data_IF_724116130255
#
_entry.id   IF_724116130255
#
_cell.length_a   1.000
_cell.length_b   1.000
_cell.length_c   1.000
_cell.angle_alpha   90.00
_cell.angle_beta   90.00
_cell.angle_gamma   90.00
#
_symmetry.space_group_name_H-M   'P 1'
#
loop_
_entity.id
_entity.type
_entity.pdbx_description
1 polymer ?
#
# COMPACT_ATOMS: atom_id res chain seq x y z
N UNK A 1 -16.10 19.56 15.16
CA UNK A 1 -15.58 19.60 16.40
C UNK A 1 -14.21 19.20 15.93
N UNK A 2 -12.74 20.76 15.96
CA UNK A 2 -11.42 20.18 15.70
C UNK A 2 -10.54 19.44 16.90
N UNK A 3 -10.73 18.08 16.68
CA UNK A 3 -10.08 17.23 17.90
C UNK A 3 -7.98 17.66 17.67
N UNK A 4 -7.86 18.68 18.25
CA UNK A 4 -6.77 18.71 18.40
C UNK A 4 -6.05 17.45 19.45
N UNK A 5 -5.41 16.15 18.77
CA UNK A 5 -4.46 15.19 19.23
C UNK A 5 -3.89 15.87 19.39
N UNK A 6 -2.99 16.23 20.56
CA UNK A 6 -1.50 16.06 21.26
C UNK A 6 -1.03 14.92 21.66
N UNK A 7 -0.48 14.07 20.96
CA UNK A 7 0.13 13.16 21.13
C UNK A 7 0.57 13.08 22.52
N UNK A 8 -0.16 12.22 23.38
CA UNK A 8 0.35 11.66 24.73
C UNK A 8 1.33 10.81 24.78
N UNK A 9 2.73 11.43 25.53
CA UNK A 9 3.96 10.54 25.60
C UNK A 9 3.55 9.02 25.35
N UNK A 10 4.92 8.24 24.57
CA UNK A 10 4.75 7.38 24.46
C UNK A 10 4.97 6.21 25.29
N UNK A 11 4.20 5.01 25.40
CA UNK A 11 4.31 4.19 26.07
C UNK A 11 5.12 2.88 25.29
N UNK A 12 6.62 3.13 24.96
CA UNK A 12 7.91 2.57 24.91
C UNK A 12 7.80 2.55 23.09
N UNK A 13 8.39 3.22 22.29
CA UNK A 13 8.62 3.67 21.04
C UNK A 13 7.61 3.54 20.02
N UNK A 14 6.34 3.54 20.29
CA UNK A 14 5.05 4.07 19.50
C UNK A 14 4.60 5.52 19.69
N UNK A 15 4.40 5.98 18.69
CA UNK A 15 3.98 7.64 18.35
C UNK A 15 3.17 7.76 17.60
N UNK A 16 2.20 6.67 17.37
CA UNK A 16 0.88 6.79 17.16
C UNK A 16 -0.44 7.81 17.53
N UNK A 17 -1.01 8.82 16.62
CA UNK A 17 -1.88 10.19 16.77
C UNK A 17 -3.23 9.16 17.30
N UNK A 18 -3.68 8.41 16.39
CA UNK A 18 -4.97 8.21 16.80
C UNK A 18 -5.26 6.54 16.66
N UNK A 19 -5.72 5.78 17.95
CA UNK A 19 -5.39 4.37 18.05
C UNK A 19 -6.85 4.46 18.33
N UNK A 20 -7.28 3.17 17.30
CA UNK A 20 -8.78 2.66 17.83
C UNK A 20 -8.71 1.12 18.24
N UNK A 21 -9.14 0.63 19.32
CA UNK A 21 -8.78 -0.62 19.76
C UNK A 21 -10.40 -0.91 19.92
N UNK A 22 -10.24 -2.35 19.18
CA UNK A 22 -11.63 -3.14 19.69
C UNK A 22 -13.01 -2.30 19.53
N UNK A 23 -12.81 -1.93 19.36
CA UNK A 23 -14.33 -0.93 19.15
C UNK A 23 -14.98 -1.27 17.75
N UNK A 24 -16.57 -0.90 17.94
CA UNK A 24 -17.74 -1.11 16.96
C UNK A 24 -18.18 0.01 16.62
N UNK A 25 -18.20 -0.11 15.66
CA UNK A 25 -19.44 1.47 15.05
C UNK A 25 -18.63 2.39 15.45
N UNK A 26 -17.47 2.75 14.42
CA UNK A 26 -16.77 3.85 14.47
C UNK A 26 -16.74 4.93 13.53
N UNK A 27 -16.85 6.33 14.12
CA UNK A 27 -17.22 6.97 12.93
C UNK A 27 -15.93 8.33 13.17
N UNK A 28 -15.07 8.50 12.22
CA UNK A 28 -13.98 9.57 12.19
C UNK A 28 -14.30 10.80 10.94
N UNK A 29 -14.78 11.72 11.13
CA UNK A 29 -14.60 12.56 10.12
C UNK A 29 -14.68 14.13 10.53
N UNK A 30 -14.39 15.07 9.42
CA UNK A 30 -13.71 16.06 9.50
C UNK A 30 -12.56 16.81 10.45
N UNK A 31 -11.48 15.60 10.55
CA UNK A 31 -10.64 15.85 11.29
C UNK A 31 -9.45 16.00 10.64
N UNK A 32 -8.44 16.98 11.24
CA UNK A 32 -6.60 17.40 10.63
C UNK A 32 -5.47 15.88 11.68
N UNK A 33 -5.33 15.65 11.66
CA UNK A 33 -3.92 14.60 11.80
C UNK A 33 -2.74 15.13 11.14
N UNK A 34 -1.85 15.78 12.15
CA UNK A 34 -0.73 16.59 12.30
C UNK A 34 0.73 15.23 12.95
N UNK A 35 1.61 14.52 11.89
CA UNK A 35 2.57 13.97 12.75
C UNK A 35 3.54 15.05 12.02
N UNK A 36 5.43 14.22 13.08
CA UNK A 36 6.50 14.90 12.53
C UNK A 36 6.66 14.21 11.66
N UNK A 37 6.66 14.78 10.31
CA UNK A 37 7.08 13.82 8.91
C UNK A 37 8.25 13.45 9.20
N UNK A 38 9.22 13.52 10.20
CA UNK A 38 10.54 12.70 10.30
C UNK A 38 11.05 12.27 11.38
N UNK A 39 9.58 11.80 12.14
CA UNK A 39 9.77 10.87 13.21
C UNK A 39 9.01 9.53 12.38
N UNK A 40 9.58 8.16 12.77
CA UNK A 40 9.15 6.66 12.64
C UNK A 40 8.25 6.33 13.55
N UNK A 41 7.60 5.60 13.40
CA UNK A 41 6.32 4.92 14.30
C UNK A 41 5.35 6.19 14.82
N UNK A 42 4.92 6.85 13.81
CA UNK A 42 4.28 7.96 13.98
C UNK A 42 3.01 8.03 12.95
N UNK A 43 2.27 6.99 13.24
CA UNK A 43 0.88 6.74 12.10
C UNK A 43 0.03 7.28 12.63
N UNK A 44 -1.16 8.08 11.28
CA UNK A 44 -2.06 8.79 11.97
C UNK A 44 -3.12 8.18 12.31
N UNK A 45 -3.82 6.87 11.71
CA UNK A 45 -4.75 6.24 12.06
C UNK A 45 -4.44 4.79 12.30
N UNK A 46 -4.51 4.55 13.78
CA UNK A 46 -4.36 2.83 13.83
C UNK A 46 -5.63 2.61 13.77
N UNK A 47 -6.04 1.57 13.41
CA UNK A 47 -7.76 0.61 13.63
C UNK A 47 -7.01 -0.80 14.25
N UNK A 48 -7.02 -0.88 15.07
CA UNK A 48 -6.62 -2.43 15.62
C UNK A 48 -8.00 -3.33 15.99
N UNK A 49 -8.17 -4.43 15.37
CA UNK A 49 -9.01 -5.25 15.68
C UNK A 49 -9.99 -4.72 16.05
N UNK A 50 -11.02 -3.95 14.68
CA UNK A 50 -11.96 -2.72 15.38
C UNK A 50 -12.89 -3.12 13.87
N UNK A 51 -14.17 -3.11 14.52
CA UNK A 51 -15.60 -3.36 13.54
C UNK A 51 -15.88 -2.05 12.79
N UNK A 52 -16.86 -2.19 11.59
CA UNK A 52 -17.96 -1.04 11.55
C UNK A 52 -17.47 0.43 11.54
N UNK A 53 -16.19 0.27 11.11
CA UNK A 53 -15.32 1.98 11.42
C UNK A 53 -15.82 3.11 9.72
N UNK A 54 -16.14 3.83 10.02
CA UNK A 54 -15.99 5.10 9.09
C UNK A 54 -15.43 6.11 9.07
N UNK A 55 -13.84 6.10 8.44
CA UNK A 55 -13.18 7.34 7.78
C UNK A 55 -13.88 8.36 6.78
N UNK A 56 -13.99 9.92 7.26
CA UNK A 56 -14.15 10.51 5.82
C UNK A 56 -14.11 11.86 6.07
N UNK A 57 -13.55 12.94 4.86
CA UNK A 57 -13.15 14.06 5.03
C UNK A 57 -11.88 14.68 5.75
N UNK A 58 -10.75 13.52 5.90
CA UNK A 58 -9.82 13.62 6.95
C UNK A 58 -8.59 14.22 6.03
N UNK A 59 -7.56 15.32 6.70
CA UNK A 59 -6.53 15.14 6.19
C UNK A 59 -5.57 14.88 7.50
N UNK A 60 -4.59 14.15 6.83
CA UNK A 60 -3.31 13.54 7.24
C UNK A 60 -2.19 13.66 7.01
N UNK A 61 -1.36 14.43 7.54
CA UNK A 61 -0.10 14.28 7.12
C UNK A 61 0.94 14.16 8.07
N UNK A 62 1.85 12.89 8.24
CA UNK A 62 2.48 11.96 9.16
C UNK A 62 3.79 11.82 8.58
N UNK A 63 4.18 10.85 9.70
CA UNK A 63 5.99 10.66 9.43
C UNK A 63 5.38 8.86 9.01
N UNK A 64 4.89 8.47 9.37
CA UNK A 64 4.64 6.79 9.23
C UNK A 64 3.13 6.40 8.66
N UNK A 65 2.91 5.59 8.99
CA UNK A 65 1.65 5.46 8.04
C UNK A 65 0.50 5.63 8.77
N UNK A 66 -0.32 6.27 7.44
CA UNK A 66 -1.13 7.58 7.95
C UNK A 66 -3.22 6.77 8.21
N UNK A 67 -3.22 5.71 7.36
CA UNK A 67 -4.81 4.94 7.70
C UNK A 67 -4.00 3.56 7.94
N UNK A 68 -4.18 2.82 9.01
CA UNK A 68 -3.70 1.71 9.03
C UNK A 68 -4.50 1.04 10.08
N UNK A 69 -5.22 -0.31 9.35
CA UNK A 69 -5.49 -1.34 9.80
C UNK A 69 -4.64 -2.39 10.41
N UNK A 70 -4.78 -2.94 11.49
CA UNK A 70 -4.30 -4.28 12.00
C UNK A 70 -4.92 -5.00 13.15
N UNK A 71 -4.85 -6.47 12.87
CA UNK A 71 -5.29 -7.40 13.36
C UNK A 71 -4.36 -8.18 14.84
N UNK A 72 -4.62 -8.41 15.25
CA UNK A 72 -3.97 -9.10 17.01
C UNK A 72 -4.46 -9.91 17.66
N UNK A 73 -5.02 -9.98 17.87
CA UNK A 73 -6.36 -10.71 18.89
C UNK A 73 -7.54 -11.20 18.06
N UNK A 74 -8.18 -10.40 17.09
CA UNK A 74 -9.40 -10.57 16.35
C UNK A 74 -9.09 -9.90 15.06
N UNK A 75 -10.92 -10.87 14.28
CA UNK A 75 -10.85 -10.09 13.12
C UNK A 75 -11.47 -9.08 12.40
N UNK A 76 -10.64 -7.77 11.77
CA UNK A 76 -11.14 -6.91 11.08
C UNK A 76 -11.85 -6.53 10.34
N UNK A 77 -13.30 -5.91 9.76
CA UNK A 77 -14.26 -6.04 8.85
C UNK A 77 -15.06 -4.69 9.19
N UNK A 78 -15.85 -4.25 7.68
CA UNK A 78 -16.29 -3.15 7.36
C UNK A 78 -15.78 -1.93 7.77
N UNK A 79 -14.53 -2.12 7.14
CA UNK A 79 -13.66 -0.39 7.27
C UNK A 79 -14.32 0.01 5.78
N UNK A 80 -14.41 1.18 5.90
CA UNK A 80 -14.56 2.24 4.85
C UNK A 80 -14.08 3.62 4.86
N UNK A 81 -12.92 4.25 4.42
CA UNK A 81 -12.35 5.28 4.22
C UNK A 81 -12.83 6.46 2.89
N UNK A 82 -12.76 7.45 3.09
CA UNK A 82 -13.18 8.24 1.66
C UNK A 82 -12.87 9.27 1.44
N UNK A 83 -13.37 10.49 0.88
CA UNK A 83 -12.83 11.76 0.62
C UNK A 83 -11.94 12.06 1.52
N UNK A 84 -10.36 11.77 1.33
CA UNK A 84 -9.46 12.36 2.37
C UNK A 84 -7.85 12.45 1.70
N UNK A 85 -7.70 13.22 1.97
CA UNK A 85 -5.93 14.09 1.54
C UNK A 85 -5.08 13.46 2.51
N UNK A 86 -3.90 12.59 1.79
CA UNK A 86 -3.07 11.98 2.97
C UNK A 86 -1.48 12.16 2.22
N UNK A 87 -0.53 12.46 2.98
CA UNK A 87 0.54 12.85 2.88
C UNK A 87 1.40 12.07 4.18
N UNK A 88 2.22 11.47 3.81
CA UNK A 88 3.06 10.95 4.92
C UNK A 88 4.58 10.10 4.24
N UNK A 89 5.64 9.89 5.03
CA UNK A 89 6.95 9.59 4.58
C UNK A 89 7.03 7.64 4.24
N UNK A 90 5.77 7.24 4.91
CA UNK A 90 5.73 6.18 4.98
C UNK A 90 4.50 5.49 3.90
N UNK A 91 3.39 5.12 4.45
CA UNK A 91 2.34 4.34 3.18
C UNK A 91 1.26 4.92 4.07
N UNK A 92 0.25 5.62 2.66
CA UNK A 92 -0.72 6.28 2.75
C UNK A 92 -1.76 5.29 3.30
N UNK A 93 -2.02 4.11 2.84
CA UNK A 93 -3.11 3.29 3.49
C UNK A 93 -1.80 1.84 3.63
N UNK A 94 -1.99 1.49 4.84
CA UNK A 94 -1.06 0.46 4.92
C UNK A 94 -2.09 -0.74 5.93
N UNK A 95 -2.49 -2.05 5.26
CA UNK A 95 -2.79 -3.02 5.90
C UNK A 95 -1.97 -4.05 6.79
N UNK A 96 -1.85 -3.95 7.73
CA UNK A 96 -0.75 -4.54 8.76
C UNK A 96 0.02 -4.04 9.09
N UNK A 97 1.65 -4.33 9.65
CA UNK A 97 2.04 -5.57 9.43
C UNK A 97 1.83 -6.84 10.04
N UNK A 98 1.23 -6.00 11.46
CA UNK A 98 0.04 -7.22 12.27
C UNK A 98 -0.88 -7.27 12.02
N UNK A 99 -1.08 -8.71 11.22
CA UNK A 99 -2.26 -9.62 10.75
C UNK A 99 -2.26 -10.63 11.10
N UNK A 100 -2.52 -10.96 12.09
CA UNK A 100 -2.87 -11.86 12.65
C UNK A 100 -4.02 -12.72 12.58
N UNK A 101 -5.36 -11.90 12.59
CA UNK A 101 -6.39 -12.52 11.85
C UNK A 101 -6.65 -11.82 10.53
N UNK A 102 -8.46 -12.22 10.16
CA UNK A 102 -8.62 -11.77 9.01
C UNK A 102 -8.93 -10.46 8.69
N UNK A 103 -8.79 -9.80 7.71
CA UNK A 103 -8.66 -8.18 7.45
C UNK A 103 -10.02 -8.74 6.12
N UNK A 104 -11.04 -8.06 6.17
CA UNK A 104 -12.48 -8.09 5.15
C UNK A 104 -13.16 -7.02 4.98
N UNK A 105 -13.40 -6.88 3.36
CA UNK A 105 -14.80 -6.06 3.15
C UNK A 105 -14.29 -4.69 3.47
N UNK A 106 -12.93 -3.98 2.98
CA UNK A 106 -12.11 -2.92 3.44
C UNK A 106 -12.57 -1.48 1.82
N UNK A 107 -12.79 -0.74 1.75
CA UNK A 107 -12.77 0.10 1.05
C UNK A 107 -12.39 1.05 1.36
N UNK A 108 -11.66 2.24 -0.22
CA UNK A 108 -10.96 3.39 0.02
C UNK A 108 -11.08 4.27 -0.84
N UNK A 109 -11.83 5.04 -0.75
CA UNK A 109 -12.51 5.80 -2.35
C UNK A 109 -12.55 6.97 -2.01
N UNK A 110 -11.98 7.91 -3.31
CA UNK A 110 -12.14 9.19 -3.57
C UNK A 110 -10.85 9.82 -2.70
N UNK A 111 -9.55 9.59 -2.45
CA UNK A 111 -8.45 9.46 -1.84
C UNK A 111 -7.44 10.21 -2.62
N UNK A 112 -6.96 11.34 -1.93
CA UNK A 112 -5.66 11.97 -2.62
C UNK A 112 -4.32 11.56 -2.26
N UNK A 113 -3.53 11.39 -2.12
CA UNK A 113 -2.55 10.61 -1.78
C UNK A 113 -0.91 11.46 -2.20
N UNK A 114 -0.12 12.24 -1.14
CA UNK A 114 0.61 13.06 -2.07
C UNK A 114 2.35 12.55 -1.21
N UNK A 115 3.33 13.02 -1.81
CA UNK A 115 4.70 13.13 -1.30
C UNK A 115 5.27 11.45 -0.30
N UNK A 116 4.37 10.33 -1.08
CA UNK A 116 3.81 8.86 -0.35
C UNK A 116 5.66 8.16 -0.31
N UNK A 117 6.05 7.85 0.30
CA UNK A 117 6.89 6.29 0.01
C UNK A 117 6.01 5.48 -0.39
N UNK A 118 4.95 4.62 -0.22
CA UNK A 118 3.84 3.89 -0.87
C UNK A 118 2.67 4.53 -0.88
N UNK A 119 1.85 4.31 -2.21
CA UNK A 119 0.55 4.58 -2.06
C UNK A 119 -0.32 3.91 -1.34
N UNK A 120 -0.72 2.55 -1.67
CA UNK A 120 -1.31 1.87 -1.23
C UNK A 120 -0.91 0.19 -0.99
N UNK A 121 -0.69 -0.18 0.46
CA UNK A 121 -0.07 -1.11 0.74
C UNK A 121 -0.19 -2.05 1.41
N UNK A 122 -0.12 -3.09 0.92
CA UNK A 122 -0.90 -4.93 2.00
C UNK A 122 0.44 -5.59 2.22
N UNK A 123 0.70 -5.68 3.57
CA UNK A 123 1.80 -6.15 4.37
C UNK A 123 1.59 -6.94 5.44
N UNK A 124 1.14 -8.09 4.58
CA UNK A 124 0.70 -9.23 5.51
C UNK A 124 2.02 -10.73 5.76
N UNK A 125 1.57 -10.65 7.01
CA UNK A 125 3.10 -11.03 7.73
C UNK A 125 2.62 -12.54 8.81
N UNK A 126 1.65 -12.26 9.48
CA UNK A 126 1.16 -13.11 10.44
C UNK A 126 0.09 -14.18 10.65
N UNK A 127 -0.50 -14.74 9.18
CA UNK A 127 -1.15 -16.11 9.01
C UNK A 127 -2.44 -15.32 8.86
N UNK A 128 -3.15 -14.20 9.18
CA UNK A 128 -4.74 -13.33 8.75
C UNK A 128 -4.78 -13.80 7.07
N UNK A 129 -5.40 -14.08 6.92
CA UNK A 129 -6.26 -13.71 5.16
C UNK A 129 -6.91 -12.86 4.99
N UNK A 130 -6.63 -11.71 4.01
CA UNK A 130 -7.16 -10.58 3.22
C UNK A 130 -8.16 -10.76 2.16
N UNK A 131 -9.47 -10.33 2.71
CA UNK A 131 -10.32 -10.67 1.19
C UNK A 131 -11.06 -9.57 1.22
N UNK A 132 -11.53 -9.38 -0.44
CA UNK A 132 -12.52 -8.32 -0.59
C UNK A 132 -12.12 -6.85 -0.26
N UNK A 133 -10.75 -6.53 -0.80
CA UNK A 133 -10.68 -4.50 -0.85
C UNK A 133 -10.62 -4.17 -2.07
N UNK A 134 -11.62 -3.11 -1.99
CA UNK A 134 -11.45 -2.43 -2.57
C UNK A 134 -11.24 -0.77 -2.54
N UNK A 135 -9.84 -0.46 -3.61
CA UNK A 135 -9.06 1.16 -3.49
C UNK A 135 -9.69 1.31 -5.46
N UNK A 136 -10.70 2.75 -4.97
CA UNK A 136 -11.28 3.53 -5.81
C UNK A 136 -10.86 5.28 -6.02
N UNK A 137 -11.63 5.63 -7.66
CA UNK A 137 -10.92 6.92 -7.62
C UNK A 137 -9.92 7.69 -6.60
N UNK A 138 -8.57 6.80 -6.85
CA UNK A 138 -7.62 7.62 -6.01
C UNK A 138 -6.93 8.43 -7.10
N UNK A 139 -6.04 9.57 -6.75
CA UNK A 139 -4.95 10.20 -7.21
C UNK A 139 -3.52 9.74 -7.19
N UNK A 140 -2.42 9.53 -7.32
CA UNK A 140 -1.26 9.41 -6.03
C UNK A 140 0.04 10.10 -6.65
N UNK A 141 0.44 10.71 -5.42
CA UNK A 141 2.09 11.05 -5.71
C UNK A 141 3.00 10.11 -4.57
N UNK A 142 4.18 9.11 -5.30
CA UNK A 142 4.78 8.57 -4.55
C UNK A 142 6.60 9.09 -4.95
N UNK A 143 7.60 9.31 -4.20
CA UNK A 143 8.41 9.27 -4.65
C UNK A 143 9.43 8.49 -3.23
N UNK A 144 11.28 8.13 -3.81
CA UNK A 144 11.78 7.40 -2.15
C UNK A 144 12.14 8.53 -1.64
N UNK A 145 12.61 8.31 -0.67
CA UNK A 145 13.08 8.53 1.02
C UNK A 145 14.19 8.04 0.87
N UNK A 146 14.89 8.14 2.03
CA UNK A 146 15.75 7.89 2.49
C UNK A 146 15.99 6.00 2.80
N UNK A 147 17.03 5.52 2.52
CA UNK A 147 17.10 4.02 2.77
C UNK A 147 16.42 3.79 4.29
N UNK A 148 16.84 4.24 5.70
CA UNK A 148 16.08 3.89 6.16
C UNK A 148 14.47 3.60 6.69
N UNK A 149 13.89 4.08 6.07
CA UNK A 149 12.14 4.11 5.90
C UNK A 149 12.28 2.93 4.85
N UNK A 150 11.13 2.72 5.33
CA UNK A 150 10.24 1.45 4.69
C UNK A 150 9.54 1.78 3.20
N UNK A 151 9.70 1.22 2.40
CA UNK A 151 9.23 2.03 1.32
C UNK A 151 10.09 1.99 0.00
N UNK A 152 9.55 1.73 -1.10
CA UNK A 152 10.86 2.07 -2.13
C UNK A 152 9.83 2.97 -3.48
N UNK A 153 8.97 4.05 -3.22
CA UNK A 153 8.06 4.65 -4.18
C UNK A 153 7.06 4.14 -4.80
N UNK A 154 6.41 2.74 -4.48
CA UNK A 154 5.47 1.97 -4.53
C UNK A 154 3.93 3.13 -4.43
N UNK A 155 3.38 2.81 -5.95
CA UNK A 155 2.59 3.69 -5.87
C UNK A 155 1.41 2.26 -4.84
N UNK A 156 1.38 1.14 -5.58
CA UNK A 156 0.74 0.03 -5.15
C UNK A 156 1.56 -1.26 -4.86
N UNK A 157 1.62 -1.96 -3.42
CA UNK A 157 2.01 -2.73 -2.61
C UNK A 157 1.29 -3.69 -2.75
N UNK A 158 1.34 -5.24 -2.77
CA UNK A 158 1.10 -5.66 -2.11
C UNK A 158 1.64 -7.35 -1.98
N UNK A 159 2.09 -7.59 -0.77
CA UNK A 159 2.81 -8.53 -0.26
C UNK A 159 2.06 -9.29 0.73
N UNK A 160 2.44 -10.42 0.71
CA UNK A 160 2.18 -11.95 1.77
C UNK A 160 3.43 -12.81 1.45
N UNK A 161 4.15 -12.74 3.49
CA UNK A 161 5.04 -13.86 3.84
C UNK A 161 5.25 -13.79 5.15
N UNK A 162 5.85 -14.72 5.73
CA UNK A 162 6.22 -14.92 7.01
C UNK A 162 7.00 -14.21 7.57
N UNK A 163 6.56 -13.36 8.80
CA UNK A 163 7.16 -12.58 9.91
C UNK A 163 8.63 -13.38 9.91
N UNK A 164 8.25 -14.09 10.35
CA UNK A 164 9.16 -14.93 10.93
C UNK A 164 9.19 -16.71 10.53
N UNK A 165 10.69 -17.21 10.42
CA UNK A 165 11.02 -18.47 10.12
C UNK A 165 9.55 -19.74 10.40
N UNK A 166 8.89 -19.50 11.67
CA UNK A 166 7.97 -20.13 11.86
C UNK A 166 6.58 -19.47 12.11
N UNK A 167 5.92 -18.37 11.24
CA UNK A 167 5.11 -17.88 11.38
C UNK A 167 4.37 -18.46 10.02
N UNK A 168 2.83 -18.51 10.18
CA UNK A 168 1.93 -18.91 9.12
C UNK A 168 2.21 -17.65 8.06
N UNK A 169 1.93 -18.09 6.58
CA UNK A 169 1.64 -17.07 5.83
C UNK A 169 0.36 -17.16 5.60
N UNK A 170 -0.47 -15.78 5.29
CA UNK A 170 -1.55 -15.54 4.58
C UNK A 170 -1.75 -15.42 3.91
N UNK A 171 -3.02 -15.66 3.28
CA UNK A 171 -3.09 -15.72 1.42
C UNK A 171 -3.95 -14.19 1.35
N UNK A 172 -3.87 -13.68 0.43
CA UNK A 172 -5.01 -12.32 -0.12
C UNK A 172 -5.81 -12.56 -1.35
N UNK A 173 -6.70 -12.32 -1.82
CA UNK A 173 -7.70 -12.38 -2.65
C UNK A 173 -8.53 -11.29 -2.74
N UNK A 174 -9.59 -11.18 -3.85
CA UNK A 174 -10.26 -10.25 -4.44
C UNK A 174 -10.05 -8.98 -3.74
N UNK A 175 -8.69 -8.49 -4.36
CA UNK A 175 -8.10 -7.13 -4.83
C UNK A 175 -9.15 -6.33 -5.95
N UNK A 176 -10.04 -5.59 -5.59
CA UNK A 176 -9.99 -3.98 -6.91
C UNK A 176 -9.06 -2.53 -6.98
N UNK A 177 -8.56 -2.59 -7.55
CA UNK A 177 -8.41 -1.49 -8.56
C UNK A 177 -8.51 -0.61 -9.15
N UNK A 178 -9.63 0.82 -8.99
CA UNK A 178 -10.45 1.34 -10.22
C UNK A 178 -10.03 2.58 -9.72
N UNK A 179 -9.93 3.01 -11.31
CA UNK A 179 -9.74 4.87 -11.72
C UNK A 179 -8.64 5.18 -10.51
N UNK A 180 -7.40 4.51 -10.86
CA UNK A 180 -6.75 4.98 -10.19
C UNK A 180 -5.29 5.47 -11.24
N UNK A 181 -4.92 6.80 -10.40
CA UNK A 181 -4.09 7.68 -11.16
C UNK A 181 -2.43 8.20 -10.39
N UNK A 182 -1.65 7.60 -10.81
CA UNK A 182 -0.19 7.55 -10.36
C UNK A 182 0.89 8.32 -10.89
N UNK A 183 1.80 9.52 -10.31
CA UNK A 183 3.45 9.64 -10.47
C UNK A 183 3.99 8.97 -9.42
N UNK A 184 4.79 7.84 -10.23
CA UNK A 184 5.92 7.11 -9.36
C UNK A 184 7.01 7.19 -9.49
N UNK A 185 7.88 6.73 -8.56
CA UNK A 185 9.47 6.58 -9.04
C UNK A 185 9.67 4.79 -9.22
N UNK A 186 8.73 4.68 -8.78
CA UNK A 186 9.00 2.85 -9.17
C UNK A 186 7.47 2.22 -9.33
N UNK A 187 7.65 1.12 -9.98
CA UNK A 187 6.24 0.09 -10.06
C UNK A 187 5.82 -0.49 -9.37
N UNK A 188 4.53 -1.11 -9.77
CA UNK A 188 3.26 -1.67 -8.87
C UNK A 188 4.08 -2.82 -8.12
N UNK A 189 3.66 -3.81 -7.62
CA UNK A 189 5.11 -4.76 -6.42
C UNK A 189 3.73 -5.29 -5.35
N UNK A 190 3.81 -6.98 -6.47
CA UNK A 190 2.67 -7.75 -6.25
C UNK A 190 3.64 -9.24 -5.91
N UNK A 191 3.70 -9.56 -4.60
CA UNK A 191 4.41 -10.58 -4.18
C UNK A 191 3.79 -11.41 -3.35
N UNK A 192 3.52 -12.61 -4.08
CA UNK A 192 2.42 -13.42 -2.66
C UNK A 192 4.10 -14.49 -2.67
N UNK A 193 3.87 -15.29 -1.52
CA UNK A 193 4.49 -16.46 -1.45
C UNK A 193 4.12 -17.97 -1.60
N UNK A 194 5.03 -18.91 -1.40
CA UNK A 194 4.59 -20.39 -1.75
C UNK A 194 3.23 -21.06 -0.74
N UNK A 195 2.82 -20.46 0.24
CA UNK A 195 2.00 -20.65 1.28
C UNK A 195 0.82 -19.99 0.92
N UNK A 196 0.90 -18.21 0.30
CA UNK A 196 0.47 -17.42 0.46
C UNK A 196 0.23 -16.68 -0.53
N UNK A 197 -0.83 -17.37 -1.87
CA UNK A 197 -0.73 -16.66 -3.10
C UNK A 197 -1.95 -15.60 -3.04
N UNK A 198 -1.50 -14.68 -3.82
CA UNK A 198 -2.44 -13.74 -4.47
C UNK A 198 -3.07 -14.10 -5.44
N UNK A 199 -5.00 -13.64 -4.99
CA UNK A 199 -5.68 -14.28 -5.56
C UNK A 199 -6.70 -13.38 -6.49
N UNK A 200 -7.24 -13.38 -7.96
CA UNK A 200 -8.61 -12.51 -8.30
C UNK A 200 -8.02 -11.00 -8.00
N UNK A 201 -7.02 -10.71 -8.59
CA UNK A 201 -6.52 -9.47 -8.51
C UNK A 201 -7.03 -8.51 -9.68
N UNK A 202 -7.77 -7.63 -9.61
CA UNK A 202 -8.09 -6.65 -10.46
C UNK A 202 -7.63 -4.90 -10.91
N UNK A 203 -7.54 -4.98 -12.08
CA UNK A 203 -6.61 -3.39 -12.38
C UNK A 203 -7.63 -2.71 -13.32
N UNK A 204 -8.56 -2.02 -12.84
CA UNK A 204 -9.60 -1.26 -14.50
C UNK A 204 -9.06 0.34 -13.84
N UNK A 205 -8.76 0.89 -15.23
CA UNK A 205 -8.69 1.87 -15.80
C UNK A 205 -7.88 2.57 -14.91
N UNK A 206 -6.86 2.32 -15.17
CA UNK A 206 -5.27 2.50 -14.25
C UNK A 206 -4.32 3.30 -15.75
N UNK A 207 -4.26 4.97 -14.67
CA UNK A 207 -3.25 5.57 -15.50
C UNK A 207 -1.93 5.85 -14.61
N UNK A 208 -0.81 5.24 -15.11
CA UNK A 208 0.40 5.45 -14.49
C UNK A 208 1.41 6.11 -15.16
N UNK A 209 2.26 6.98 -14.35
CA UNK A 209 3.38 8.06 -14.52
C UNK A 209 4.51 7.61 -14.37
N UNK A 210 5.32 6.73 -14.98
CA UNK A 210 6.88 6.82 -13.71
C UNK A 210 8.22 7.68 -14.36
N UNK A 211 8.20 7.99 -13.34
CA UNK A 211 9.28 9.39 -13.40
C UNK A 211 10.55 9.37 -12.40
N UNK A 212 11.56 9.53 -12.81
CA UNK A 212 12.41 9.32 -11.31
C UNK A 212 13.10 11.56 -10.94
N UNK A 213 12.64 11.33 -9.84
CA UNK A 213 13.11 13.05 -9.78
C UNK A 213 13.62 12.86 -8.34
N UNK A 214 13.69 11.89 -7.40
CA UNK A 214 14.80 11.82 -6.06
C UNK A 214 16.09 11.38 -6.89
N UNK A 215 17.31 12.16 -5.97
CA UNK A 215 19.03 11.30 -5.45
C UNK A 215 18.87 9.80 -5.26
N UNK A 216 17.86 9.11 -4.42
CA UNK A 216 17.66 8.08 -3.98
C UNK A 216 18.21 6.88 -5.06
N UNK A 217 19.28 5.60 -4.76
CA UNK A 217 19.11 4.82 -6.24
C UNK A 217 17.63 4.14 -5.95
N UNK A 218 17.24 4.07 -7.20
CA UNK A 218 16.32 2.74 -7.22
C UNK A 218 16.70 1.45 -7.78
N UNK A 219 15.48 0.46 -8.35
CA UNK A 219 16.18 -0.71 -8.87
C UNK A 219 16.52 -1.43 -7.00
N UNK A 220 15.06 -1.19 -6.19
CA UNK A 220 15.12 -2.27 -5.09
C UNK A 220 13.66 -2.16 -4.70
N UNK A 221 13.12 -3.80 -4.18
CA UNK A 221 11.92 -3.72 -3.74
C UNK A 221 12.16 -4.19 -1.92
N UNK A 222 11.50 -4.01 -1.40
CA UNK A 222 11.27 -4.01 0.13
C UNK A 222 10.80 -4.91 0.81
N UNK A 223 11.01 -5.91 1.12
CA UNK A 223 10.23 -7.34 1.98
C UNK A 223 10.05 -6.88 3.24
N UNK A 224 10.79 -6.06 3.63
CA UNK A 224 10.75 -6.14 5.42
C UNK A 224 9.34 -5.35 6.30
N UNK A 225 8.88 -6.11 7.26
CA UNK A 225 9.49 -6.77 7.91
C UNK A 225 9.33 -8.42 7.25
N UNK A 226 10.04 -9.76 7.63
CA UNK A 226 9.75 -10.83 7.76
C UNK A 226 10.80 -11.38 6.48
N UNK A 227 10.13 -11.90 5.58
CA UNK A 227 10.87 -12.94 4.69
C UNK A 227 11.89 -12.27 3.95
N UNK A 228 12.40 -11.45 3.75
CA UNK A 228 13.65 -10.26 3.25
C UNK A 228 13.80 -9.29 3.74
N UNK A 229 15.01 -8.86 3.23
CA UNK A 229 14.97 -7.20 3.57
C UNK A 229 15.13 -6.39 2.55
N UNK A 230 15.82 -5.28 2.06
CA UNK A 230 15.95 -4.85 0.51
C UNK A 230 16.59 -6.08 -0.60
N UNK A 231 15.62 -5.95 -1.62
CA UNK A 231 16.04 -7.05 -2.71
C UNK A 231 16.98 -6.32 -4.24
N UNK A 232 17.52 -6.04 -4.87
CA UNK A 232 17.99 -5.81 -5.98
C UNK A 232 16.72 -6.10 -6.70
N UNK A 233 16.46 -5.65 -7.79
CA UNK A 233 15.34 -5.94 -9.12
C UNK A 233 15.30 -4.97 -10.18
N UNK A 234 14.92 -5.67 -11.15
CA UNK A 234 14.79 -4.96 -12.34
C UNK A 234 13.58 -4.03 -12.43
N UNK A 235 13.79 -2.97 -12.50
CA UNK A 235 13.00 -1.91 -12.87
C UNK A 235 11.56 -1.88 -13.55
N UNK A 236 10.65 -2.03 -13.28
CA UNK A 236 9.23 -2.25 -14.51
C UNK A 236 8.15 -1.79 -13.75
N UNK A 237 6.93 -1.52 -14.27
CA UNK A 237 5.64 -1.75 -14.26
C UNK A 237 4.97 -2.33 -13.47
N UNK A 238 5.13 -3.51 -13.48
CA UNK A 238 4.36 -4.14 -12.58
C UNK A 238 5.43 -5.31 -12.30
N UNK A 239 5.50 -5.57 -11.00
CA UNK A 239 6.69 -6.96 -10.72
C UNK A 239 5.74 -7.84 -9.92
N UNK A 240 5.53 -8.71 -10.54
CA UNK A 240 4.82 -10.06 -10.41
C UNK A 240 5.33 -11.52 -9.48
N UNK A 241 5.09 -11.82 -8.28
CA UNK A 241 5.05 -13.22 -8.27
C UNK A 241 4.20 -14.03 -7.27
N UNK A 242 4.22 -15.21 -7.21
CA UNK A 242 3.19 -15.86 -6.54
C UNK A 242 1.68 -15.68 -6.88
N UNK A 243 1.42 -15.32 -7.95
CA UNK A 243 -0.15 -14.79 -8.45
C UNK A 243 -1.04 -15.84 -9.15
N UNK A 244 -2.18 -15.98 -8.60
CA UNK A 244 -2.94 -17.13 -9.28
C UNK A 244 -4.28 -16.08 -9.66
N UNK A 245 -4.65 -15.37 -10.81
CA UNK A 245 -5.81 -14.25 -11.29
C UNK A 245 -5.11 -12.92 -11.07
N UNK A 246 -5.05 -12.35 -12.22
CA UNK A 246 -4.80 -11.08 -12.42
C UNK A 246 -5.63 -10.43 -13.65
N UNK A 247 -6.27 -9.76 -13.60
CA UNK A 247 -7.12 -9.33 -14.49
C UNK A 247 -6.79 -7.48 -15.01
N UNK A 248 -6.44 -6.86 -15.89
CA UNK A 248 -6.04 -5.76 -16.07
C UNK A 248 -6.61 -5.49 -17.73
N UNK A 249 -7.65 -4.30 -17.09
CA UNK A 249 -8.39 -3.78 -18.45
C UNK A 249 -8.50 -2.33 -18.24
N UNK A 250 -8.05 -1.62 -19.35
CA UNK A 250 -7.85 -0.26 -19.32
C UNK A 250 -6.92 0.14 -19.15
N UNK A 251 -5.85 -0.18 -18.98
CA UNK A 251 -4.32 0.37 -17.98
C UNK A 251 -3.21 0.80 -19.22
N UNK A 252 -3.06 1.83 -19.11
CA UNK A 252 -2.01 2.94 -19.45
C UNK A 252 -0.50 3.36 -18.49
N UNK A 253 0.51 2.65 -19.19
CA UNK A 253 1.78 2.77 -18.46
C UNK A 253 2.30 3.85 -19.36
N UNK A 254 3.19 4.35 -18.56
CA UNK A 254 3.80 5.55 -18.86
C UNK A 254 5.20 6.17 -18.49
N UNK A 255 6.75 5.95 -19.48
CA UNK A 255 8.05 6.36 -18.45
C UNK A 255 8.50 7.71 -19.14
N UNK A 256 8.80 8.71 -18.56
CA UNK A 256 9.28 9.73 -18.52
C UNK A 256 10.44 10.05 -19.40
N UNK A 257 10.77 10.32 -20.47
CA UNK A 257 12.01 10.60 -21.53
C UNK A 257 13.19 10.63 -20.50
N UNK A 258 13.22 10.19 -19.98
CA UNK A 258 15.08 10.42 -19.28
C UNK A 258 15.54 9.20 -19.67
N UNK A 259 17.06 9.69 -20.43
CA UNK A 259 17.67 9.10 -21.43
C UNK A 259 18.85 7.84 -20.53
N UNK A 260 18.84 8.37 -18.81
CA UNK A 260 19.69 7.20 -18.12
C UNK A 260 19.24 6.11 -17.52
N UNK A 261 17.94 5.24 -17.27
CA UNK A 261 17.93 3.99 -17.04
C UNK A 261 16.78 3.34 -17.45
N UNK A 262 17.45 2.24 -17.79
CA UNK A 262 16.77 0.92 -18.36
C UNK A 262 15.78 0.43 -17.36
N UNK A 263 14.37 1.59 -17.78
CA UNK A 263 13.12 1.55 -17.15
C UNK A 263 12.68 1.45 -18.00
N UNK A 264 12.26 -0.09 -18.80
CA UNK A 264 11.43 0.11 -19.93
C UNK A 264 10.59 -1.06 -20.23
N UNK A 265 10.72 -1.49 -19.28
CA UNK A 265 9.95 -2.76 -18.54
C UNK A 265 8.57 -2.60 -18.45
N UNK A 266 7.41 -3.13 -19.28
CA UNK A 266 6.01 -2.82 -18.72
C UNK A 266 5.60 -3.77 -17.47
N UNK A 267 6.09 -5.49 -17.38
CA UNK A 267 5.96 -6.24 -16.85
C UNK A 267 7.15 -7.43 -16.52
N UNK A 268 7.33 -7.48 -15.39
CA UNK A 268 8.20 -8.07 -15.01
C UNK A 268 7.56 -9.47 -13.81
N UNK A 269 8.09 -10.67 -14.00
CA UNK A 269 7.48 -11.78 -13.02
C UNK A 269 8.30 -12.92 -13.27
N UNK A 270 8.25 -13.44 -11.77
CA UNK A 270 9.27 -14.69 -11.52
C UNK A 270 8.40 -15.76 -11.92
N UNK A 271 9.62 -16.63 -13.24
CA UNK A 271 9.00 -17.78 -13.40
C UNK A 271 8.65 -18.88 -13.17
N UNK A 272 7.29 -19.31 -13.48
CA UNK A 272 6.54 -20.15 -12.74
C UNK A 272 5.72 -20.53 -11.29
N UNK A 273 5.80 -18.88 -11.21
CA UNK A 273 5.01 -18.80 -9.81
C UNK A 273 3.77 -17.50 -10.26
N UNK A 274 3.28 -17.12 -11.57
CA UNK A 274 2.51 -16.38 -11.82
C UNK A 274 1.66 -17.31 -13.18
N UNK A 275 0.11 -17.48 -12.64
CA UNK A 275 -1.22 -17.74 -13.44
C UNK A 275 -2.11 -17.46 -13.65
N UNK A 276 -3.06 -17.58 -14.61
CA UNK A 276 -4.15 -16.89 -15.14
C UNK A 276 -4.06 -15.24 -15.03
N UNK A 277 -3.42 -14.91 -15.70
CA UNK A 277 -3.01 -13.40 -16.51
C UNK A 277 -4.11 -12.91 -17.76
N UNK A 278 -5.06 -12.19 -17.43
CA UNK A 278 -5.58 -11.33 -18.63
C UNK A 278 -5.39 -10.17 -18.79
N UNK A 279 -4.95 -9.91 -19.91
CA UNK A 279 -4.86 -8.17 -20.12
C UNK A 279 -5.63 -7.96 -21.31
N UNK A 280 -6.63 -6.59 -21.27
CA UNK A 280 -7.31 -6.14 -22.09
C UNK A 280 -7.03 -4.31 -22.23
N UNK A 281 -7.02 -3.79 -23.48
CA UNK A 281 -6.51 -2.58 -23.41
C UNK A 281 -5.41 -2.04 -22.78
N UNK A 282 -4.31 -2.83 -22.98
CA UNK A 282 -3.20 -3.02 -22.21
C UNK A 282 -1.99 -1.80 -22.69
N UNK A 283 -2.03 -0.64 -21.98
CA UNK A 283 -1.03 0.29 -23.06
C UNK A 283 0.19 0.43 -22.54
N UNK A 284 1.38 0.69 -22.84
CA UNK A 284 2.61 0.93 -22.36
C UNK A 284 3.72 1.66 -23.68
N UNK A 285 3.97 2.66 -22.90
CA UNK A 285 5.43 3.26 -23.44
C UNK A 285 5.99 4.90 -23.02
N UNK A 286 6.56 5.79 -23.97
CA UNK A 286 7.45 6.54 -23.51
C UNK A 286 6.57 8.07 -23.48
N UNK A 287 6.12 8.84 -22.33
CA UNK A 287 6.22 9.65 -22.12
C UNK A 287 6.95 11.08 -22.93
N UNK A 288 6.62 11.64 -23.81
CA UNK A 288 7.07 12.50 -24.32
C UNK A 288 6.60 13.90 -23.99
N UNK A 289 7.10 15.04 -23.54
CA UNK A 289 6.28 15.88 -23.33
C UNK A 289 6.00 16.89 -24.39
#
# INVERSE_FOLDING_TARGET
MRMHILAGYPRNDDSILLHIVRCENTSIHDVSIYGDFNTPNNDGIDIEDSNNTVITRCHIDTGDDAICPKTYTSPLYNLTATNSWIRTKSSAIKLGSASWFELNNLVFDNITIVDSHRGLALQIRDGGNVSDITFSNINISTRYYDPSWWGRAEPIYVTTCPRHSDSSEGSISNLNFVNISAVSENGIFLSGSKGGLLRNLRFININLTYKRWTKYMGGLVDYRPGCQGLVNHSTAGIIMEHIDGLDVENVNMRWFDGRTVQWDNPLDFRPSTVNNISLLNFHSGVYKQ
#
